data_IF_989311360050
#
_entry.id   IF_989311360050
#
_cell.length_a   1.000
_cell.length_b   1.000
_cell.length_c   1.000
_cell.angle_alpha   90.00
_cell.angle_beta   90.00
_cell.angle_gamma   90.00
#
_symmetry.space_group_name_H-M   'P 1'
#
loop_
_entity.id
_entity.type
_entity.pdbx_description
1 polymer ?
#
# COMPACT_ATOMS: atom_id res chain seq x y z
N UNK A 1 36.83 -22.82 41.59
CA UNK A 1 36.84 -21.70 40.58
C UNK A 1 36.23 -21.16 39.44
N UNK A 2 36.46 -22.00 38.63
CA UNK A 2 36.62 -21.85 37.26
C UNK A 2 35.28 -22.30 36.43
N UNK A 3 34.22 -23.34 37.31
CA UNK A 3 32.78 -23.22 36.49
C UNK A 3 31.51 -22.05 36.55
N UNK A 4 32.01 -21.22 37.43
CA UNK A 4 31.25 -19.79 37.41
C UNK A 4 31.26 -18.63 36.35
N UNK A 5 32.29 -19.09 35.87
CA UNK A 5 32.90 -18.09 34.73
C UNK A 5 32.57 -18.63 33.38
N UNK A 6 32.34 -19.89 33.16
CA UNK A 6 32.16 -19.93 32.18
C UNK A 6 30.63 -20.36 31.40
N UNK A 7 29.60 -20.13 32.70
CA UNK A 7 28.34 -19.88 33.14
C UNK A 7 27.83 -19.15 31.96
N UNK A 8 28.47 -17.54 32.87
CA UNK A 8 28.23 -16.40 32.43
C UNK A 8 28.65 -16.10 30.86
N UNK A 9 29.75 -16.38 30.51
CA UNK A 9 30.38 -16.63 29.03
C UNK A 9 29.31 -17.11 28.43
N UNK A 10 28.79 -18.68 28.62
CA UNK A 10 27.73 -19.00 27.83
C UNK A 10 26.30 -18.23 27.68
N UNK A 11 25.69 -17.50 28.49
CA UNK A 11 24.76 -16.58 28.68
C UNK A 11 24.58 -15.73 28.24
N UNK A 12 25.98 -15.04 28.19
CA UNK A 12 26.09 -13.62 27.36
C UNK A 12 26.09 -14.26 26.14
N UNK A 13 26.50 -14.98 25.45
CA UNK A 13 26.29 -15.50 24.34
C UNK A 13 25.59 -16.13 23.69
N UNK A 14 24.92 -16.49 24.55
CA UNK A 14 23.16 -16.62 24.14
C UNK A 14 21.98 -15.44 23.98
N UNK A 15 22.66 -14.78 25.00
CA UNK A 15 21.74 -13.33 24.79
C UNK A 15 21.86 -12.48 23.48
N UNK A 16 23.37 -12.38 22.76
CA UNK A 16 23.67 -11.68 22.11
C UNK A 16 22.97 -12.18 20.49
N UNK A 17 22.36 -13.84 20.63
CA UNK A 17 22.08 -14.08 19.58
C UNK A 17 21.08 -13.85 19.46
N UNK A 18 19.90 -13.10 20.02
CA UNK A 18 18.32 -12.34 20.23
C UNK A 18 18.52 -11.11 19.69
N UNK A 19 18.98 -10.58 19.36
CA UNK A 19 19.30 -9.40 18.93
C UNK A 19 19.46 -9.21 17.34
N UNK A 20 19.36 -10.18 16.45
CA UNK A 20 18.75 -9.44 15.00
C UNK A 20 17.84 -8.99 14.77
N UNK A 21 18.24 -7.69 14.08
CA UNK A 21 17.50 -6.99 13.55
C UNK A 21 16.55 -8.08 13.13
N UNK A 22 15.13 -7.93 13.02
CA UNK A 22 13.92 -8.11 12.19
C UNK A 22 13.73 -6.62 10.98
N UNK A 23 14.70 -7.24 10.11
CA UNK A 23 14.77 -5.69 8.66
C UNK A 23 13.48 -6.13 8.21
N UNK A 24 13.02 -5.01 8.22
CA UNK A 24 11.56 -5.34 7.43
C UNK A 24 12.18 -5.27 6.03
N UNK A 25 12.23 -5.79 5.10
CA UNK A 25 13.02 -5.99 3.92
C UNK A 25 12.12 -5.19 3.20
N UNK A 26 12.58 -4.25 2.66
CA UNK A 26 12.29 -3.02 1.41
C UNK A 26 11.62 -4.09 0.24
N UNK A 27 10.71 -3.80 0.02
CA UNK A 27 10.18 -4.56 -1.31
C UNK A 27 11.01 -3.78 -2.68
N UNK A 28 11.31 -4.99 -3.48
CA UNK A 28 12.33 -4.88 -4.28
C UNK A 28 12.16 -5.54 -5.64
N UNK A 29 12.37 -5.06 -6.76
CA UNK A 29 12.04 -5.48 -8.41
C UNK A 29 12.49 -7.13 -8.21
N UNK A 30 11.49 -7.49 -8.84
CA UNK A 30 11.35 -9.25 -8.87
C UNK A 30 10.56 -9.85 -7.56
N UNK A 31 10.27 -9.24 -6.57
CA UNK A 31 9.63 -9.51 -5.56
C UNK A 31 8.04 -9.83 -6.45
N UNK A 32 7.38 -11.02 -5.49
CA UNK A 32 5.60 -11.41 -6.21
C UNK A 32 4.96 -10.68 -4.78
N UNK A 33 4.11 -9.98 -5.16
CA UNK A 33 3.18 -9.45 -4.19
C UNK A 33 2.29 -10.55 -3.41
N UNK A 34 2.29 -10.82 -1.91
CA UNK A 34 1.47 -11.70 -1.75
C UNK A 34 0.03 -11.46 -2.20
N UNK A 35 -0.93 -12.22 -2.00
CA UNK A 35 -2.35 -11.91 -2.78
C UNK A 35 -3.12 -11.31 -1.28
N UNK A 36 -3.88 -10.52 -1.51
CA UNK A 36 -4.82 -9.92 -0.22
C UNK A 36 -6.36 -10.10 -0.61
N UNK A 37 -7.37 -9.28 0.25
CA UNK A 37 -8.46 -9.48 -0.20
C UNK A 37 -9.27 -8.11 0.90
N UNK A 38 -9.56 -7.31 -0.14
CA UNK A 38 -9.89 -6.03 1.21
C UNK A 38 -11.61 -5.54 0.31
N UNK A 39 -12.35 -4.84 1.01
CA UNK A 39 -13.52 -4.50 0.76
C UNK A 39 -13.47 -3.14 -0.10
N UNK A 40 -14.07 -2.76 -1.05
CA UNK A 40 -14.42 -1.33 -1.63
C UNK A 40 -15.00 -0.50 -1.14
N UNK A 41 -15.34 1.02 -1.25
CA UNK A 41 -16.61 1.81 -1.02
C UNK A 41 -17.88 1.45 -0.96
N UNK A 42 -18.36 -0.25 -1.91
CA UNK A 42 -19.30 -0.49 -1.69
C UNK A 42 -19.54 -1.65 -1.48
N UNK A 43 -18.28 -1.91 -0.21
CA UNK A 43 -18.50 -3.33 0.53
C UNK A 43 -18.20 -4.64 -0.50
N UNK A 44 -17.76 -4.66 -1.67
CA UNK A 44 -17.47 -5.49 -2.63
C UNK A 44 -15.93 -5.62 -2.39
N UNK A 45 -15.63 -6.99 -2.28
CA UNK A 45 -14.78 -7.85 -2.27
C UNK A 45 -13.69 -7.56 -3.42
N UNK A 46 -12.37 -7.22 -2.92
CA UNK A 46 -11.60 -7.40 -4.40
C UNK A 46 -9.91 -8.38 -3.98
N UNK A 47 -9.87 -9.10 -4.58
CA UNK A 47 -8.34 -10.02 -4.05
C UNK A 47 -7.27 -9.53 -5.22
N UNK A 48 -6.29 -8.86 -4.66
CA UNK A 48 -5.19 -8.72 -5.75
C UNK A 48 -4.60 -10.01 -6.74
N UNK A 49 -4.48 -9.56 -7.68
CA UNK A 49 -4.65 -11.03 -8.65
C UNK A 49 -3.14 -10.61 -9.39
N UNK A 50 -2.86 -11.44 -10.50
CA UNK A 50 -2.05 -11.50 -11.32
C UNK A 50 -2.00 -10.21 -12.93
N UNK A 51 -3.18 -10.04 -13.18
CA UNK A 51 -3.82 -8.93 -13.43
C UNK A 51 -3.59 -7.57 -13.53
N UNK A 52 -3.01 -7.39 -12.27
CA UNK A 52 -2.97 -6.03 -11.94
C UNK A 52 -1.69 -5.86 -12.20
N UNK A 53 -1.55 -4.39 -13.17
CA UNK A 53 -0.58 -3.95 -13.85
C UNK A 53 0.19 -2.46 -12.89
N UNK A 54 -0.49 -2.05 -12.00
CA UNK A 54 -0.22 -0.91 -11.29
C UNK A 54 -0.96 -1.31 -9.98
N UNK A 55 -0.15 -0.85 -8.53
CA UNK A 55 -1.40 -0.59 -7.42
C UNK A 55 -0.57 0.65 -7.21
N UNK A 56 -1.51 1.32 -6.59
CA UNK A 56 -1.26 2.48 -5.83
C UNK A 56 -1.83 2.57 -4.46
N UNK A 57 -0.88 3.05 -3.94
CA UNK A 57 -0.78 2.67 -2.30
C UNK A 57 -0.75 4.34 -1.32
N UNK A 58 -1.84 4.65 -0.63
CA UNK A 58 -2.17 5.57 0.20
C UNK A 58 -2.36 5.37 1.13
N UNK A 59 -1.20 5.61 2.69
CA UNK A 59 -0.83 5.46 3.39
C UNK A 59 -1.86 6.83 4.58
N UNK A 60 -2.43 8.19 3.90
CA UNK A 60 -2.66 8.53 4.33
C UNK A 60 -3.94 9.61 4.02
N UNK A 61 -4.56 10.19 4.48
CA UNK A 61 -5.76 10.88 3.72
C UNK A 61 -5.55 11.93 2.68
N UNK A 62 -4.02 13.03 3.10
CA UNK A 62 -2.96 13.34 2.28
C UNK A 62 -3.07 12.67 1.04
N UNK A 63 -2.30 11.69 1.29
CA UNK A 63 -1.85 10.77 0.16
C UNK A 63 -2.87 10.51 -0.95
N UNK A 64 -4.24 10.38 -0.15
CA UNK A 64 -5.41 10.07 -0.73
C UNK A 64 -5.71 11.12 -1.97
N UNK A 65 -6.01 12.11 -1.93
CA UNK A 65 -6.06 13.45 -1.98
C UNK A 65 -5.23 13.79 -3.51
N UNK A 66 -3.85 13.56 -2.90
CA UNK A 66 -3.56 13.79 -4.21
C UNK A 66 -4.15 12.51 -6.09
N UNK A 67 -4.67 11.77 -5.26
CA UNK A 67 -5.04 10.79 -6.51
C UNK A 67 -6.20 11.13 -6.78
N UNK A 68 -7.08 11.59 -5.58
CA UNK A 68 -8.35 12.34 -6.33
C UNK A 68 -8.20 13.51 -7.06
N UNK A 69 -7.34 14.58 -6.75
CA UNK A 69 -6.76 15.65 -7.83
C UNK A 69 -6.55 15.28 -9.24
N UNK A 70 -5.46 14.34 -9.08
CA UNK A 70 -5.05 13.50 -10.24
C UNK A 70 -5.99 12.91 -11.29
N UNK A 71 -7.04 12.64 -10.77
CA UNK A 71 -8.51 11.91 -11.34
C UNK A 71 -9.38 12.75 -11.75
N UNK A 72 -9.49 14.17 -11.54
CA UNK A 72 -10.37 15.43 -11.57
C UNK A 72 -10.87 15.12 -12.60
N UNK A 73 -11.75 15.45 -12.93
CA UNK A 73 -12.07 15.19 -14.57
C UNK A 73 -12.23 14.01 -15.78
N UNK A 74 -11.58 12.85 -15.27
CA UNK A 74 -11.49 11.62 -15.63
C UNK A 74 -12.85 10.76 -15.44
N UNK A 75 -13.01 10.03 -16.62
CA UNK A 75 -14.37 9.20 -16.81
C UNK A 75 -14.10 7.97 -15.88
N UNK A 76 -15.16 7.76 -15.42
CA UNK A 76 -16.02 5.73 -14.73
C UNK A 76 -15.21 5.07 -15.53
N UNK A 77 -14.35 4.00 -14.43
CA UNK A 77 -13.79 3.20 -15.05
C UNK A 77 -12.34 3.73 -15.38
N UNK A 78 -11.60 4.81 -15.37
CA UNK A 78 -10.55 5.11 -16.30
C UNK A 78 -8.83 4.35 -15.37
N UNK A 79 -9.23 4.25 -14.38
CA UNK A 79 -8.09 2.96 -13.12
C UNK A 79 -8.42 1.75 -13.82
N UNK A 80 -9.56 1.23 -13.97
CA UNK A 80 -10.17 -0.16 -14.30
C UNK A 80 -9.18 -0.50 -15.64
N UNK A 81 -9.73 0.19 -16.59
CA UNK A 81 -9.24 0.33 -18.04
C UNK A 81 -7.68 0.16 -18.55
N UNK A 82 -6.71 0.59 -17.54
CA UNK A 82 -5.62 0.69 -16.77
C UNK A 82 -5.26 -1.14 -16.12
N UNK A 83 -6.07 -1.40 -15.40
CA UNK A 83 -5.51 -2.72 -14.38
C UNK A 83 -4.63 -1.99 -13.36
N UNK A 84 -5.73 -0.65 -13.12
CA UNK A 84 -4.88 0.36 -12.30
C UNK A 84 -5.40 -0.29 -10.87
N UNK A 85 -5.13 -0.50 -9.71
CA UNK A 85 -5.48 -1.12 -8.42
C UNK A 85 -5.27 0.56 -7.41
N UNK A 86 -6.63 0.85 -6.68
CA UNK A 86 -5.75 1.98 -5.81
C UNK A 86 -6.60 1.28 -4.39
N UNK A 87 -5.71 1.57 -3.36
CA UNK A 87 -5.87 1.10 -1.90
C UNK A 87 -5.16 1.82 -0.68
N UNK A 88 -6.13 2.54 -0.37
CA UNK A 88 -6.40 3.72 0.88
C UNK A 88 -6.21 2.83 2.35
N UNK A 89 -5.17 3.51 3.15
CA UNK A 89 -5.15 2.93 4.60
C UNK A 89 -5.75 3.55 5.22
N UNK A 90 -7.22 3.43 5.91
CA UNK A 90 -8.84 4.36 6.96
C UNK A 90 -7.99 4.11 8.19
N UNK A 91 -7.51 3.15 8.11
CA UNK A 91 -7.08 3.01 9.79
C UNK A 91 -7.30 3.95 11.40
N UNK A 92 -6.71 4.88 10.30
CA UNK A 92 -6.38 6.25 11.53
C UNK A 92 -7.93 6.94 11.83
N UNK A 93 -8.86 6.96 10.69
CA UNK A 93 -9.70 7.61 10.73
C UNK A 93 -10.80 7.14 11.42
N UNK A 94 -11.30 8.12 12.52
CA UNK A 94 -12.26 7.56 13.69
C UNK A 94 -13.76 6.60 12.58
N UNK A 95 -14.03 5.60 13.43
CA UNK A 95 -14.62 4.56 12.74
C UNK A 95 -15.93 5.63 12.15
N UNK A 96 -16.57 6.43 13.38
CA UNK A 96 -18.07 7.03 12.76
C UNK A 96 -17.90 7.80 11.58
N UNK A 97 -16.24 8.73 11.78
CA UNK A 97 -16.01 9.71 10.35
C UNK A 97 -16.28 8.94 9.16
N UNK A 98 -15.55 7.62 9.16
CA UNK A 98 -15.31 6.63 8.16
C UNK A 98 -16.25 5.95 7.92
N UNK A 99 -17.31 5.07 8.38
CA UNK A 99 -18.69 4.95 7.94
C UNK A 99 -19.86 5.71 7.44
N UNK A 100 -19.70 7.29 8.52
CA UNK A 100 -20.76 7.88 8.15
C UNK A 100 -21.10 9.26 7.34
N UNK A 101 -19.88 9.38 6.99
CA UNK A 101 -19.01 10.51 6.26
C UNK A 101 -18.61 10.49 4.61
N UNK A 102 -17.40 9.58 5.50
CA UNK A 102 -15.84 9.17 4.44
C UNK A 102 -16.10 8.18 3.32
N UNK A 103 -16.57 7.08 3.39
CA UNK A 103 -17.21 5.89 2.73
C UNK A 103 -18.26 6.56 2.11
N UNK A 104 -19.10 6.77 2.19
CA UNK A 104 -20.39 7.04 1.41
C UNK A 104 -20.15 8.14 0.42
N UNK A 105 -19.05 8.53 0.71
CA UNK A 105 -18.68 9.71 0.00
C UNK A 105 -17.58 9.38 -1.03
N UNK A 106 -17.04 9.04 -0.77
CA UNK A 106 -15.99 7.37 -1.88
C UNK A 106 -17.66 7.22 -2.52
N UNK A 107 -17.81 6.82 -2.67
CA UNK A 107 -19.17 6.12 -3.42
C UNK A 107 -19.60 6.66 -5.11
N UNK A 108 -18.98 8.62 -4.52
CA UNK A 108 -19.52 9.31 -5.90
C UNK A 108 -18.16 9.61 -6.67
N UNK A 109 -17.03 8.93 -6.49
CA UNK A 109 -15.56 8.81 -7.12
C UNK A 109 -15.93 8.59 -8.65
N UNK A 110 -15.31 8.71 -9.32
CA UNK A 110 -15.39 8.03 -10.76
C UNK A 110 -14.17 6.97 -10.33
N UNK A 111 -13.51 5.95 -9.60
CA UNK A 111 -12.72 4.87 -9.27
C UNK A 111 -12.89 4.26 -8.18
N UNK A 112 -13.10 3.10 -8.49
CA UNK A 112 -12.48 2.22 -7.27
C UNK A 112 -11.87 2.44 -6.25
N UNK A 113 -12.13 2.51 -4.88
CA UNK A 113 -11.36 2.70 -3.66
C UNK A 113 -11.25 1.60 -3.03
N UNK A 114 -10.38 0.75 -2.95
CA UNK A 114 -10.12 -0.28 -1.90
C UNK A 114 -9.91 -0.26 -0.90
N UNK A 115 -10.29 -0.37 0.20
CA UNK A 115 -10.45 0.41 1.90
C UNK A 115 -9.63 -1.04 2.62
N UNK A 116 -8.50 -0.48 3.29
CA UNK A 116 -7.57 -1.03 4.74
C UNK A 116 -8.16 -0.48 5.61
N UNK A 117 -9.04 -1.08 6.23
CA UNK A 117 -9.63 -1.24 7.51
C UNK A 117 -9.03 -1.17 9.03
N UNK A 118 -7.61 -1.90 8.82
CA UNK A 118 -7.21 -2.44 9.85
C UNK A 118 -5.87 -2.44 9.78
N UNK A 119 -5.28 -1.69 8.68
CA UNK A 119 -3.99 -1.19 8.27
C UNK A 119 -3.08 -2.58 8.04
N UNK A 120 -3.36 -3.49 7.70
CA UNK A 120 -3.04 -5.21 7.46
C UNK A 120 -2.28 -5.07 6.11
N UNK A 121 -3.00 -4.81 5.38
CA UNK A 121 -2.24 -4.62 3.75
C UNK A 121 -1.16 -3.32 3.42
N UNK A 122 -1.81 -1.94 3.67
CA UNK A 122 -0.99 -0.93 3.30
C UNK A 122 0.57 -0.96 3.73
N UNK A 123 1.15 -1.29 5.29
CA UNK A 123 2.17 -1.33 5.64
C UNK A 123 2.97 -2.47 5.21
N UNK A 124 2.46 -3.62 4.76
CA UNK A 124 3.93 -4.42 3.79
C UNK A 124 4.54 -3.44 2.61
N UNK A 125 3.87 -2.13 2.07
CA UNK A 125 4.32 -1.63 0.98
C UNK A 125 4.99 -0.59 1.61
N UNK A 126 6.31 -0.35 1.56
CA UNK A 126 7.14 1.04 2.31
C UNK A 126 7.29 1.80 1.51
N UNK A 127 6.95 3.17 2.59
CA UNK A 127 6.87 4.64 1.12
C UNK A 127 6.48 5.76 2.46
N UNK A 128 6.50 6.76 2.42
CA UNK A 128 6.22 8.17 2.28
C UNK A 128 5.04 8.16 2.90
N UNK A 129 4.69 8.96 4.10
CA UNK A 129 2.89 9.42 4.30
C UNK A 129 2.37 9.89 3.58
N UNK A 130 2.71 10.67 2.62
CA UNK A 130 2.23 11.71 1.68
C UNK A 130 2.30 11.89 0.92
N UNK A 131 2.77 10.82 0.36
CA UNK A 131 2.76 10.79 -0.86
C UNK A 131 2.01 9.19 -1.74
N UNK A 132 1.48 9.23 -2.74
CA UNK A 132 1.25 7.87 -3.45
C UNK A 132 2.29 7.20 -3.96
N UNK A 133 2.62 6.05 -3.22
CA UNK A 133 3.29 4.67 -3.68
C UNK A 133 2.94 3.87 -4.91
N UNK A 134 3.15 4.09 -6.09
CA UNK A 134 3.16 4.06 -7.61
C UNK A 134 4.12 2.18 -7.76
N UNK A 135 3.76 0.94 -7.64
CA UNK A 135 3.90 0.24 -7.88
C UNK A 135 3.69 -0.59 -9.30
N UNK A 136 4.74 -0.96 -10.00
CA UNK A 136 4.57 -1.35 -11.57
C UNK A 136 4.36 -2.93 -11.42
N UNK A 137 3.45 -3.46 -11.88
CA UNK A 137 3.66 -5.25 -11.64
C UNK A 137 3.08 -5.87 -13.43
N UNK A 138 4.13 -6.73 -12.93
CA UNK A 138 3.80 -7.64 -14.45
C UNK A 138 3.81 -9.36 -13.67
N UNK A 139 2.87 -10.06 -14.41
CA UNK A 139 2.69 -11.12 -13.57
C UNK A 139 2.86 -11.33 -12.09
N UNK A 140 2.12 -10.29 -11.67
CA UNK A 140 2.02 -10.42 -9.47
C UNK A 140 2.94 -9.84 -8.83
N UNK A 141 4.83 -9.79 -10.14
CA UNK A 141 5.58 -9.21 -9.77
C UNK A 141 5.84 -7.55 -9.42
N UNK A 142 6.75 -6.68 -8.79
CA UNK A 142 7.00 -5.76 -8.70
C UNK A 142 8.74 -5.57 -9.95
N UNK A 143 7.78 -4.99 -11.15
CA UNK A 143 8.99 -4.56 -12.04
C UNK A 143 9.59 -3.03 -11.89
N UNK A 144 8.69 -1.98 -11.14
CA UNK A 144 9.83 -0.93 -10.89
C UNK A 144 8.69 -0.19 -9.78
N UNK A 145 8.82 0.90 -9.30
CA UNK A 145 8.45 1.68 -7.99
C UNK A 145 8.98 3.19 -7.86
N UNK A 146 7.78 3.40 -7.50
CA UNK A 146 7.93 5.52 -7.93
C UNK A 146 7.12 5.95 -6.66
N UNK A 147 7.41 7.38 -6.37
CA UNK A 147 6.23 7.58 -5.49
C UNK A 147 6.24 9.13 -5.76
N UNK A 148 5.00 9.31 -5.74
CA UNK A 148 4.66 10.97 -6.47
C UNK A 148 3.67 11.72 -4.69
N UNK A 149 4.40 12.83 -4.64
CA UNK A 149 3.84 13.86 -4.04
C UNK A 149 3.41 15.01 -4.76
N UNK A 150 3.02 14.98 -5.81
CA UNK A 150 2.12 16.05 -6.57
C UNK A 150 1.38 15.43 -7.41
N UNK A 151 0.01 15.94 -7.70
CA UNK A 151 -1.06 15.44 -8.24
C UNK A 151 -0.94 15.64 -9.91
N UNK A 152 -0.04 16.94 -10.39
CA UNK A 152 -0.13 17.15 -11.86
C UNK A 152 1.10 15.88 -12.48
N UNK A 153 2.03 15.48 -11.77
CA UNK A 153 3.25 14.66 -11.69
C UNK A 153 2.67 13.42 -11.82
N UNK A 154 1.59 12.74 -10.69
CA UNK A 154 0.61 11.11 -11.18
C UNK A 154 -0.09 11.51 -11.85
N UNK A 155 -1.03 12.50 -12.60
CA UNK A 155 -1.71 12.48 -13.50
C UNK A 155 -0.81 12.22 -14.72
N UNK A 156 0.03 12.95 -15.18
CA UNK A 156 0.65 12.82 -16.27
C UNK A 156 1.49 11.33 -16.51
N UNK A 157 1.81 10.02 -15.01
CA UNK A 157 2.05 9.10 -15.20
C UNK A 157 0.67 8.12 -15.69
N UNK A 158 -0.27 8.51 -14.71
CA UNK A 158 -1.50 8.20 -15.34
C UNK A 158 -2.07 8.09 -16.47
N UNK A 159 -1.51 9.01 -17.20
CA UNK A 159 -2.39 9.16 -18.62
C UNK A 159 -0.90 8.72 -19.94
N UNK A 160 0.09 8.37 -19.48
CA UNK A 160 0.48 7.65 -20.25
C UNK A 160 0.50 6.01 -20.18
N UNK A 161 0.27 5.57 -21.53
CA UNK A 161 0.17 4.31 -21.91
C UNK A 161 0.68 3.14 -21.09
N UNK A 162 0.43 2.27 -20.48
CA UNK A 162 0.07 0.96 -19.84
C UNK A 162 1.31 -0.10 -20.89
N UNK A 163 2.55 -0.12 -20.99
CA UNK A 163 3.35 -0.64 -21.22
C UNK A 163 3.45 -2.58 -20.84
#
# INVERSE_FOLDING_TARGET
MTQHEDNALKLLSILLLVLLPLSAQALQRGDRLAPWTLLDQYDQPYTLNDQAQTLLVARSMDAAKLLKTALEGKPKGFLEARHTVFVADIQKMPLIIATMFAIPKMRDYSYRVILDRESRVVPQYPGDEDKILWLQLRDGKVVDQQQFGDAQALRSALEKPQM
#
